data_IF_253963907648
#
_entry.id   IF_253963907648
#
_cell.length_a   1.000
_cell.length_b   1.000
_cell.length_c   1.000
_cell.angle_alpha   90.00
_cell.angle_beta   90.00
_cell.angle_gamma   90.00
#
_symmetry.space_group_name_H-M   'P 1'
#
loop_
_entity.id
_entity.type
_entity.pdbx_description
1 polymer ?
#
# COMPACT_ATOMS: atom_id res chain seq x y z
N UNK A 1 -11.28 13.82 3.79
CA UNK A 1 -10.58 11.90 3.52
C UNK A 1 -12.24 11.40 3.36
N UNK A 2 -12.65 10.96 2.78
CA UNK A 2 -13.91 10.33 2.67
C UNK A 2 -14.29 9.00 3.53
N UNK A 3 -12.85 8.36 3.20
CA UNK A 3 -12.86 6.95 4.31
C UNK A 3 -12.06 6.93 5.28
N UNK A 4 -12.62 6.13 7.04
CA UNK A 4 -11.75 5.84 8.05
C UNK A 4 -11.65 4.75 7.28
N UNK A 5 -9.72 4.52 7.69
CA UNK A 5 -9.30 3.28 6.95
C UNK A 5 -8.84 2.50 8.39
N UNK A 6 -9.06 2.78 9.42
CA UNK A 6 -8.55 2.18 10.82
C UNK A 6 -9.14 0.68 10.75
N UNK A 7 -10.20 0.96 11.02
CA UNK A 7 -10.98 -0.71 10.85
C UNK A 7 -10.53 -1.64 9.32
N UNK A 8 -10.56 -0.94 8.84
CA UNK A 8 -10.77 -1.52 7.20
C UNK A 8 -9.26 -2.41 7.39
N UNK A 9 -8.31 -1.60 7.84
CA UNK A 9 -7.00 -1.92 7.29
C UNK A 9 -6.73 -3.45 8.35
N UNK A 10 -7.37 -2.96 9.33
CA UNK A 10 -7.61 -3.91 10.68
C UNK A 10 -7.57 -5.29 10.42
N UNK A 11 -9.18 -4.99 9.55
CA UNK A 11 -10.01 -6.37 9.03
C UNK A 11 -8.66 -6.60 8.07
N UNK A 12 -8.31 -6.84 6.94
CA UNK A 12 -7.34 -6.94 6.23
C UNK A 12 -6.26 -7.52 6.63
N UNK A 13 -5.63 -6.56 7.62
CA UNK A 13 -4.39 -7.54 8.18
C UNK A 13 -4.43 -8.91 9.11
N UNK A 14 -5.82 -8.88 9.57
CA UNK A 14 -6.30 -10.25 9.78
C UNK A 14 -6.57 -11.05 9.33
N UNK A 15 -6.78 -10.83 7.66
CA UNK A 15 -6.91 -11.66 6.63
C UNK A 15 -5.25 -12.23 6.22
N UNK A 16 -4.79 -11.55 6.01
CA UNK A 16 -2.86 -12.04 5.88
C UNK A 16 -2.73 -12.44 7.07
N UNK A 17 -3.09 -12.85 7.90
CA UNK A 17 -2.39 -13.48 8.77
C UNK A 17 -1.72 -14.60 9.03
N UNK A 18 -2.20 -15.64 8.53
CA UNK A 18 -2.66 -16.65 7.77
C UNK A 18 -2.31 -17.51 6.50
N UNK A 19 -1.32 -16.61 5.74
CA UNK A 19 -1.04 -16.81 4.10
C UNK A 19 -0.56 -17.96 4.20
N UNK A 20 0.06 -18.87 4.86
CA UNK A 20 0.83 -19.92 4.52
C UNK A 20 -0.26 -21.46 4.74
N UNK A 21 -1.02 -21.35 5.08
CA UNK A 21 -2.38 -22.63 4.98
C UNK A 21 -3.23 -22.20 3.81
N UNK A 22 -2.72 -23.49 3.37
CA UNK A 22 -3.54 -23.40 1.87
C UNK A 22 -4.86 -22.64 1.94
N UNK A 23 -5.70 -23.62 2.65
CA UNK A 23 -7.28 -22.59 2.66
C UNK A 23 -7.06 -20.98 2.67
N UNK A 24 -6.51 -20.66 3.33
CA UNK A 24 -6.28 -18.97 3.85
C UNK A 24 -5.23 -18.14 2.74
N UNK A 25 -4.38 -19.25 1.70
CA UNK A 25 -3.76 -18.18 0.56
C UNK A 25 -4.48 -17.19 -0.35
N UNK A 26 -5.98 -17.89 -1.20
CA UNK A 26 -6.83 -16.87 -1.62
C UNK A 26 -7.26 -15.54 -0.67
N UNK A 27 -7.36 -15.93 0.97
CA UNK A 27 -8.19 -15.02 1.17
C UNK A 27 -6.63 -14.05 1.27
N UNK A 28 -5.57 -14.12 1.89
CA UNK A 28 -4.49 -12.90 2.23
C UNK A 28 -3.89 -12.56 0.80
N UNK A 29 -4.00 -13.25 -0.34
CA UNK A 29 -3.85 -12.54 -1.94
C UNK A 29 -4.88 -11.43 -2.29
N UNK A 30 -6.25 -11.72 -1.79
CA UNK A 30 -7.55 -10.78 -1.68
C UNK A 30 -6.95 -9.77 -0.85
N UNK A 31 -6.46 -9.94 0.18
CA UNK A 31 -6.41 -8.55 1.11
C UNK A 31 -5.19 -7.75 0.82
N UNK A 32 -3.73 -8.51 0.39
CA UNK A 32 -3.06 -7.88 -0.31
C UNK A 32 -2.89 -7.24 -1.35
N UNK A 33 -4.43 -7.07 -2.54
CA UNK A 33 -4.70 -6.75 -3.82
C UNK A 33 -5.42 -5.19 -3.19
N UNK A 34 -6.64 -5.63 -2.07
CA UNK A 34 -6.88 -4.46 -1.46
C UNK A 34 -5.95 -3.33 -0.57
N UNK A 35 -5.20 -3.89 0.33
CA UNK A 35 -4.43 -2.51 0.45
C UNK A 35 -3.74 -2.20 -0.35
N UNK A 36 -3.28 -2.98 -1.26
CA UNK A 36 -2.39 -2.01 -2.98
C UNK A 36 -3.25 -1.03 -3.00
N UNK A 37 -4.77 -1.74 -3.47
CA UNK A 37 -5.66 -0.27 -4.31
C UNK A 37 -5.82 0.90 -3.67
N UNK A 38 -6.24 0.37 -2.20
CA UNK A 38 -6.17 1.46 -1.43
C UNK A 38 -4.95 2.55 -0.97
N UNK A 39 -3.98 2.22 -0.73
CA UNK A 39 -2.23 2.48 -0.86
C UNK A 39 -2.48 3.62 -1.92
N UNK A 40 -2.43 3.03 -3.23
CA UNK A 40 -2.46 3.58 -3.97
C UNK A 40 -3.36 4.69 -4.60
N UNK A 41 -4.47 4.62 -3.82
CA UNK A 41 -5.57 5.66 -4.20
C UNK A 41 -5.25 6.83 -3.02
N UNK A 42 -4.40 6.48 -2.04
CA UNK A 42 -4.41 6.98 -0.70
C UNK A 42 -3.00 8.25 -0.98
N UNK A 43 -2.07 7.61 -1.81
CA UNK A 43 -1.12 8.49 -2.28
C UNK A 43 -1.40 9.29 -3.30
N UNK A 44 -2.07 8.93 -4.34
CA UNK A 44 -2.76 10.18 -5.53
C UNK A 44 -3.74 11.04 -4.92
N UNK A 45 -5.11 10.73 -4.21
CA UNK A 45 -5.07 11.56 -3.24
C UNK A 45 -4.10 12.66 -2.51
N UNK A 46 -2.93 12.05 -2.03
CA UNK A 46 -2.39 13.00 -1.30
C UNK A 46 -1.56 13.98 -2.34
N UNK A 47 -0.96 13.12 -3.82
CA UNK A 47 -0.48 14.46 -4.51
C UNK A 47 -1.54 15.33 -4.94
N UNK A 48 -2.82 14.72 -4.87
CA UNK A 48 -3.32 15.95 -5.68
C UNK A 48 -3.65 17.49 -4.75
N UNK A 49 -3.86 16.76 -3.41
CA UNK A 49 -4.12 17.67 -2.54
C UNK A 49 -2.67 18.49 -1.55
N UNK A 50 -1.74 17.94 -2.28
CA UNK A 50 -0.46 18.43 -1.52
C UNK A 50 0.54 18.70 -3.16
N UNK A 51 0.43 19.94 -3.28
CA UNK A 51 1.06 21.08 -4.62
C UNK A 51 2.61 20.66 -4.47
N UNK A 52 3.11 20.94 -5.66
CA UNK A 52 4.23 20.78 -5.91
C UNK A 52 5.48 20.93 -5.30
N UNK A 53 4.83 22.45 -4.17
CA UNK A 53 5.97 23.02 -3.16
C UNK A 53 6.24 22.62 -1.78
N UNK A 54 5.33 21.57 -1.48
CA UNK A 54 5.97 20.66 -0.21
C UNK A 54 6.78 19.59 -0.06
N UNK A 55 7.98 19.40 1.37
CA UNK A 55 8.72 19.00 1.64
C UNK A 55 8.57 17.90 1.59
N UNK A 56 7.09 17.21 1.35
CA UNK A 56 6.62 15.95 1.24
C UNK A 56 6.50 15.00 -0.09
N UNK A 57 7.18 15.58 -1.29
CA UNK A 57 7.16 15.24 -2.76
C UNK A 57 8.16 14.28 -2.59
N UNK A 58 9.69 14.20 -2.02
CA UNK A 58 9.98 12.86 -2.10
C UNK A 58 10.03 11.72 -1.53
N UNK A 59 9.20 11.92 -0.27
CA UNK A 59 7.97 10.68 0.69
C UNK A 59 7.17 10.40 -0.60
N UNK A 60 6.26 11.15 -1.16
CA UNK A 60 5.19 10.77 -1.92
C UNK A 60 5.85 10.17 -3.39
N UNK A 61 7.24 10.29 -4.20
CA UNK A 61 7.90 9.21 -4.87
C UNK A 61 8.37 7.91 -4.40
N UNK A 62 8.39 8.01 -2.82
CA UNK A 62 9.29 7.00 -2.33
C UNK A 62 7.85 5.16 -2.15
N UNK A 63 6.77 6.56 -2.11
CA UNK A 63 5.39 5.47 -2.03
C UNK A 63 5.26 5.00 -3.20
N UNK A 64 4.97 5.85 -4.44
CA UNK A 64 4.84 5.40 -5.79
C UNK A 64 5.58 4.13 -6.07
N UNK A 65 6.86 4.71 -6.20
CA UNK A 65 8.18 3.75 -6.40
C UNK A 65 7.67 2.33 -5.64
N UNK A 66 7.75 2.24 -4.14
CA UNK A 66 6.93 1.31 -3.58
C UNK A 66 6.04 0.88 -3.94
N UNK A 67 4.76 0.91 -4.46
CA UNK A 67 3.60 0.45 -5.44
C UNK A 67 3.83 0.09 -6.34
N UNK A 68 4.51 0.68 -7.17
CA UNK A 68 5.06 0.01 -8.67
C UNK A 68 5.97 -1.19 -8.42
N UNK A 69 6.67 -1.34 -7.72
CA UNK A 69 7.54 -2.71 -7.55
C UNK A 69 7.16 -4.15 -7.82
N UNK A 70 7.95 -4.58 -8.89
CA UNK A 70 7.45 -5.27 -9.08
C UNK A 70 8.56 -6.94 -8.69
N UNK A 71 8.42 -8.02 -8.67
CA UNK A 71 8.86 -9.51 -8.89
C UNK A 71 10.36 -9.09 -9.45
N UNK A 72 10.67 -8.86 -10.46
CA UNK A 72 11.86 -9.14 -11.02
C UNK A 72 12.51 -7.74 -11.42
N UNK A 73 11.95 -6.36 -11.01
CA UNK A 73 12.70 -5.17 -10.78
C UNK A 73 13.83 -5.09 -9.93
N UNK A 74 14.96 -4.53 -10.50
CA UNK A 74 16.44 -4.31 -9.42
C UNK A 74 16.26 -3.42 -8.69
N UNK A 75 16.95 -2.83 -7.85
CA UNK A 75 17.20 -1.72 -6.81
C UNK A 75 15.61 -1.69 -6.29
N UNK A 76 15.81 -2.85 -5.73
CA UNK A 76 13.87 -2.43 -4.84
C UNK A 76 14.58 -1.89 -3.52
N UNK A 77 13.28 -1.01 -3.00
CA UNK A 77 13.00 -0.36 -1.44
C UNK A 77 12.89 -1.48 -0.38
N UNK A 78 13.48 -1.84 0.38
CA UNK A 78 13.06 -2.98 1.34
C UNK A 78 12.75 -2.38 2.77
N UNK A 79 13.55 -1.36 3.08
CA UNK A 79 12.64 -0.42 3.95
C UNK A 79 12.25 1.16 3.73
N UNK A 80 11.03 1.13 4.60
CA UNK A 80 10.59 2.57 5.08
C UNK A 80 11.51 3.46 5.85
N UNK A 81 11.77 4.66 5.85
CA UNK A 81 12.33 5.76 6.46
C UNK A 81 11.08 6.46 7.59
#
# INVERSE_FOLDING_TARGET
>A
MRQSYTFFLKKLGVDQRFRNHPRNRGKARKADKRVKTTAGRLVRELERYLSANNGHASKIELFKRVLGQKREDKNKVYSLP
#
